data_IF_238852796097
#
_entry.id   IF_238852796097
#
_cell.length_a   1.000
_cell.length_b   1.000
_cell.length_c   1.000
_cell.angle_alpha   90.00
_cell.angle_beta   90.00
_cell.angle_gamma   90.00
#
_symmetry.space_group_name_H-M   'P 1'
#
loop_
_entity.id
_entity.type
_entity.pdbx_description
1 polymer ?
#
# COMPACT_ATOMS: atom_id res chain seq x y z
N UNK A 1 -7.93 -11.07 11.83
CA UNK A 1 -6.78 -11.34 11.19
C UNK A 1 -6.16 -10.32 10.78
N UNK A 2 -4.76 -10.10 11.03
CA UNK A 2 -3.98 -9.35 10.25
C UNK A 2 -3.80 -9.23 9.05
N UNK A 3 -4.20 -8.58 8.12
CA UNK A 3 -3.25 -8.93 6.58
C UNK A 3 -1.51 -9.11 6.27
N UNK A 4 -1.46 -10.36 5.80
CA UNK A 4 0.14 -10.05 5.22
C UNK A 4 -0.14 -9.09 4.68
N UNK A 5 2.01 -8.27 5.36
CA UNK A 5 2.22 -7.59 4.05
C UNK A 5 1.88 -7.74 2.60
N UNK A 6 1.98 -8.74 2.02
CA UNK A 6 1.58 -9.23 0.82
C UNK A 6 0.41 -8.49 0.57
N UNK A 7 -0.82 -8.69 0.92
CA UNK A 7 -2.51 -8.58 1.15
C UNK A 7 -2.08 -6.82 1.00
N UNK A 8 -1.52 -6.43 2.29
CA UNK A 8 -0.88 -4.60 1.84
C UNK A 8 -0.51 -4.24 0.93
N UNK A 9 0.01 -4.65 -0.12
CA UNK A 9 0.91 -4.41 -1.00
C UNK A 9 0.48 -3.94 -1.77
N UNK A 10 -0.47 -5.13 -2.35
CA UNK A 10 -1.43 -5.43 -3.67
C UNK A 10 -3.19 -4.40 -3.05
N UNK A 11 -3.26 -4.60 -1.95
CA UNK A 11 -4.46 -3.21 -1.67
C UNK A 11 -3.85 -2.36 -2.04
N UNK A 12 -2.50 -1.60 -1.66
CA UNK A 12 -2.07 -0.15 -1.83
C UNK A 12 -1.93 0.21 -3.22
N UNK A 13 -1.39 -1.21 -4.32
CA UNK A 13 -1.20 -0.83 -5.35
C UNK A 13 -2.55 -0.68 -6.09
N UNK A 14 -3.62 -1.41 -5.37
CA UNK A 14 -4.72 -1.37 -6.21
C UNK A 14 -5.44 -0.05 -5.16
N UNK A 15 -5.12 0.86 -4.27
CA UNK A 15 -5.68 1.90 -4.26
C UNK A 15 -4.57 2.84 -5.03
N UNK A 16 -3.65 3.09 -5.52
CA UNK A 16 -3.01 4.13 -6.65
C UNK A 16 -3.73 3.88 -8.25
N UNK A 17 -3.39 2.84 -8.71
CA UNK A 17 -3.51 2.47 -9.92
C UNK A 17 -5.17 1.91 -10.19
N UNK A 18 -6.01 2.65 -9.02
CA UNK A 18 -7.90 1.29 -9.32
C UNK A 18 -7.29 0.20 -10.11
N UNK A 19 -6.89 -0.45 -10.19
CA UNK A 19 -6.70 -1.55 -11.05
C UNK A 19 -6.09 -2.94 -10.04
N UNK A 20 -6.72 -3.84 -9.34
CA UNK A 20 -6.65 -5.09 -8.81
C UNK A 20 -5.25 -6.28 -9.51
N UNK A 21 -4.30 -5.83 -8.60
CA UNK A 21 -3.19 -6.57 -9.44
C UNK A 21 -2.45 -7.34 -8.38
N UNK A 22 -1.87 -8.24 -8.74
CA UNK A 22 -0.98 -9.11 -8.00
C UNK A 22 0.46 -8.62 -7.14
N UNK A 23 0.62 -9.11 -5.93
CA UNK A 23 2.45 -7.94 -5.93
C UNK A 23 3.22 -9.28 -6.80
N UNK A 24 4.14 -8.85 -7.02
CA UNK A 24 5.42 -8.84 -7.39
C UNK A 24 6.64 -8.45 -6.90
N UNK A 25 7.63 -8.82 -7.33
CA UNK A 25 8.74 -8.08 -7.56
C UNK A 25 9.13 -6.61 -9.06
N UNK A 26 8.10 -7.56 -10.23
CA UNK A 26 8.01 -6.58 -10.85
C UNK A 26 7.17 -5.56 -10.73
N UNK A 27 5.52 -5.55 -9.74
CA UNK A 27 4.77 -4.73 -9.92
C UNK A 27 4.99 -3.58 -9.93
N UNK A 28 6.41 -2.44 -9.11
CA UNK A 28 6.51 -1.09 -8.84
C UNK A 28 7.09 -1.23 -10.29
N UNK A 29 8.19 -1.86 -11.03
CA UNK A 29 8.63 -1.35 -12.29
C UNK A 29 8.15 -1.37 -13.25
N UNK A 30 6.80 -2.30 -13.15
CA UNK A 30 5.72 -2.29 -14.60
C UNK A 30 5.27 -0.93 -14.18
N UNK A 31 4.52 -0.66 -13.05
CA UNK A 31 3.59 0.25 -13.07
C UNK A 31 4.21 1.67 -13.09
N UNK A 32 5.66 1.91 -12.58
CA UNK A 32 6.10 3.09 -12.87
C UNK A 32 6.41 3.09 -14.67
N UNK A 33 6.75 2.51 -15.02
CA UNK A 33 6.89 2.42 -16.62
C UNK A 33 5.85 2.89 -17.52
N UNK A 34 4.69 2.42 -16.71
CA UNK A 34 3.35 2.82 -17.49
C UNK A 34 2.68 4.16 -17.25
N UNK A 35 3.05 4.73 -16.38
CA UNK A 35 3.09 5.91 -15.39
C UNK A 35 4.03 6.80 -15.95
N UNK A 36 4.87 6.49 -16.07
CA UNK A 36 5.86 6.99 -16.90
C UNK A 36 5.31 7.99 -18.71
N UNK A 37 5.40 6.39 -19.35
CA UNK A 37 4.72 6.57 -20.75
C UNK A 37 3.39 7.50 -20.94
N UNK A 38 2.73 7.48 -20.00
CA UNK A 38 1.85 8.47 -20.00
C UNK A 38 1.66 9.60 -19.62
N UNK A 39 2.79 10.17 -18.71
CA UNK A 39 3.45 11.40 -18.01
C UNK A 39 4.37 11.89 -19.00
N UNK A 40 5.68 11.05 -19.31
CA UNK A 40 6.66 11.85 -19.69
C UNK A 40 7.69 12.01 -19.19
N UNK A 41 7.45 11.40 -17.35
CA UNK A 41 8.41 11.63 -16.12
C UNK A 41 9.20 10.60 -16.90
N UNK A 42 10.47 10.43 -16.14
CA UNK A 42 11.18 9.59 -15.79
C UNK A 42 10.77 8.22 -14.83
N UNK A 43 11.19 7.06 -15.56
CA UNK A 43 10.30 5.77 -14.55
C UNK A 43 11.02 5.44 -12.91
N UNK A 44 12.34 6.03 -13.19
CA UNK A 44 13.01 6.00 -11.71
C UNK A 44 12.61 6.95 -10.69
N UNK A 45 12.32 7.68 -11.31
CA UNK A 45 11.29 8.95 -10.05
C UNK A 45 10.41 8.81 -10.11
N UNK A 46 9.31 8.32 -10.74
CA UNK A 46 8.21 7.55 -10.53
C UNK A 46 7.96 6.94 -9.94
N UNK A 47 8.80 5.67 -9.69
CA UNK A 47 9.21 4.72 -9.20
C UNK A 47 9.55 5.09 -7.58
N UNK A 48 10.43 5.99 -7.40
CA UNK A 48 10.65 6.39 -5.85
C UNK A 48 9.26 7.12 -5.29
N UNK A 49 8.45 7.89 -5.97
CA UNK A 49 6.93 8.60 -5.69
C UNK A 49 6.57 7.10 -5.20
N UNK A 50 6.01 6.24 -6.14
CA UNK A 50 5.24 5.10 -6.06
C UNK A 50 5.26 4.51 -4.66
N UNK A 51 6.99 3.87 -4.63
CA UNK A 51 7.27 3.54 -3.77
C UNK A 51 6.76 3.50 -2.01
N UNK A 52 6.98 5.48 -1.65
CA UNK A 52 6.59 6.21 -0.96
C UNK A 52 4.79 6.72 -0.72
N UNK A 53 4.09 6.69 -1.51
CA UNK A 53 2.72 6.47 -1.45
C UNK A 53 2.31 4.87 -1.28
N UNK A 54 3.25 3.65 -1.58
CA UNK A 54 2.82 2.34 -1.29
C UNK A 54 2.99 2.96 0.18
N UNK A 55 4.03 3.31 1.20
CA UNK A 55 4.13 3.20 2.37
C UNK A 55 3.45 3.86 3.08
N UNK A 56 2.99 5.08 2.59
CA UNK A 56 2.12 6.00 3.09
C UNK A 56 0.60 5.25 3.97
N UNK A 57 0.18 4.94 2.48
CA UNK A 57 -1.28 3.59 2.48
C UNK A 57 -1.15 2.79 3.62
N UNK A 58 0.08 1.68 3.40
CA UNK A 58 -0.06 0.46 4.57
C UNK A 58 0.22 1.18 5.85
N UNK A 59 1.24 2.05 6.11
CA UNK A 59 1.18 2.60 7.65
C UNK A 59 -0.14 3.56 7.85
N UNK A 60 -1.03 3.91 7.20
CA UNK A 60 -2.44 4.57 7.58
C UNK A 60 -3.33 3.62 7.79
N UNK A 61 -3.36 2.61 6.94
CA UNK A 61 -4.40 1.12 7.34
C UNK A 61 -3.97 0.08 8.57
N UNK A 62 -2.53 0.39 8.80
CA UNK A 62 -1.83 -0.32 10.16
C UNK A 62 -2.55 0.81 11.35
N UNK A 63 -2.72 1.58 11.08
CA UNK A 63 -2.71 3.22 12.06
C UNK A 63 -4.32 2.95 12.32
N UNK A 64 -4.61 2.76 11.25
CA UNK A 64 -6.27 2.56 11.60
C UNK A 64 -6.91 1.09 12.07
N UNK A 65 -6.03 0.33 12.02
CA UNK A 65 -6.53 -1.25 12.26
C UNK A 65 -6.23 -1.19 13.83
N UNK A 66 -5.13 -0.37 14.37
CA UNK A 66 -4.53 -0.37 15.74
C UNK A 66 -5.51 0.86 16.21
N UNK A 67 -6.16 2.15 16.01
CA UNK A 67 -7.01 2.88 16.11
C UNK A 67 -8.43 2.06 16.58
N UNK A 68 -9.15 0.85 15.42
CA UNK A 68 -9.96 0.92 15.84
C UNK A 68 -10.13 -0.71 16.96
N UNK A 69 -8.99 -0.93 17.03
CA UNK A 69 -8.59 -2.06 18.44
C UNK A 69 -8.63 -1.41 19.99
N UNK A 70 -8.75 0.14 19.53
CA UNK A 70 -8.82 0.51 21.29
C UNK A 70 -10.08 0.53 21.83
N UNK A 71 -11.24 -0.52 21.70
CA UNK A 71 -11.91 -1.34 22.71
C UNK A 71 -10.98 -2.73 23.40
N UNK A 72 -10.83 -3.34 23.06
CA UNK A 72 -9.87 -4.54 23.18
C UNK A 72 -9.07 -4.66 24.94
N UNK A 73 -8.60 -3.97 24.95
CA UNK A 73 -8.18 -3.67 26.50
C UNK A 73 -9.20 -3.17 28.09
N UNK A 74 -10.16 -3.37 28.14
CA UNK A 74 -10.99 -3.17 29.02
C UNK A 74 -12.02 -4.10 29.37
N UNK A 75 -11.58 -5.24 29.26
CA UNK A 75 -12.49 -6.82 30.00
C UNK A 75 -11.11 -7.73 30.43
N UNK A 76 -10.40 -7.23 31.42
CA UNK A 76 -9.87 -7.95 32.04
C UNK A 76 -9.55 -7.78 33.31
N UNK A 77 -10.68 -7.53 34.27
CA UNK A 77 -10.74 -6.92 35.73
C UNK A 77 -11.98 -6.97 36.19
N UNK A 78 -12.82 -8.39 36.06
CA UNK A 78 -13.74 -8.64 37.26
C UNK A 78 -13.52 -9.92 38.06
#
# INVERSE_FOLDING_TARGET
MRPTLHEELEYAIWKITGTPLKFSEYSVPYISQEIAKMTGEDPAVVSLRLIDEIKQIVHDDIDQMIKKCRPCRKKAGL
#
